data_IF_122729006475
#
_entry.id   IF_122729006475
#
_cell.length_a   1.000
_cell.length_b   1.000
_cell.length_c   1.000
_cell.angle_alpha   90.00
_cell.angle_beta   90.00
_cell.angle_gamma   90.00
#
_symmetry.space_group_name_H-M   'P 1'
#
loop_
_entity.id
_entity.type
_entity.pdbx_description
1 polymer ?
#
# COMPACT_ATOMS: atom_id res chain seq x y z
N UNK A 1 -31.75 -14.37 24.25
CA UNK A 1 -30.48 -13.23 23.66
C UNK A 1 -29.91 -13.90 23.12
N UNK A 2 -29.68 -13.38 21.82
CA UNK A 2 -28.34 -13.27 21.23
C UNK A 2 -27.35 -12.54 21.02
N UNK A 3 -27.09 -11.94 22.41
CA UNK A 3 -26.29 -10.34 22.44
C UNK A 3 -24.87 -11.15 23.07
N UNK A 4 -24.10 -10.71 21.83
CA UNK A 4 -22.56 -11.01 22.30
C UNK A 4 -21.64 -11.02 21.17
N UNK A 5 -21.27 -9.50 20.99
CA UNK A 5 -20.39 -9.27 19.98
C UNK A 5 -20.74 -8.59 19.08
N UNK A 6 -21.45 -7.20 19.48
CA UNK A 6 -21.38 -6.13 18.41
C UNK A 6 -20.44 -5.80 18.01
N UNK A 7 -19.22 -5.99 16.85
CA UNK A 7 -18.23 -5.38 16.58
C UNK A 7 -18.37 -3.56 17.01
N UNK A 8 -16.94 -3.22 17.50
CA UNK A 8 -17.14 -1.96 18.00
C UNK A 8 -17.10 -1.05 16.30
N UNK A 9 -18.64 -0.32 16.34
CA UNK A 9 -18.99 0.24 14.60
C UNK A 9 -17.60 1.29 14.82
N UNK A 10 -16.48 1.89 14.18
CA UNK A 10 -16.10 2.92 13.76
C UNK A 10 -16.65 3.98 13.53
N UNK A 11 -16.65 5.44 13.91
CA UNK A 11 -17.26 6.49 13.51
C UNK A 11 -16.96 6.64 11.68
N UNK A 12 -17.82 7.25 11.31
CA UNK A 12 -17.07 8.00 9.55
C UNK A 12 -15.80 8.40 9.50
N UNK A 13 -15.44 9.43 10.49
CA UNK A 13 -14.04 9.42 10.28
C UNK A 13 -13.01 8.50 10.75
N UNK A 14 -12.75 7.57 11.74
CA UNK A 14 -11.93 6.54 12.22
C UNK A 14 -12.12 5.63 10.37
N UNK A 15 -13.23 5.36 10.27
CA UNK A 15 -13.33 4.16 8.69
C UNK A 15 -12.14 5.15 7.69
N UNK A 16 -12.54 6.38 7.43
CA UNK A 16 -12.41 6.87 6.34
C UNK A 16 -10.33 6.81 6.52
N UNK A 17 -10.06 7.03 7.83
CA UNK A 17 -8.43 7.02 7.99
C UNK A 17 -7.95 5.98 7.62
N UNK A 18 -8.72 4.55 7.81
CA UNK A 18 -8.13 3.38 7.82
C UNK A 18 -8.24 3.10 6.14
N UNK A 19 -9.11 3.44 5.55
CA UNK A 19 -9.21 3.40 4.31
C UNK A 19 -8.42 4.69 3.75
N UNK A 20 -7.70 5.39 3.94
CA UNK A 20 -6.76 6.20 3.45
C UNK A 20 -4.99 5.92 3.78
N UNK A 21 -5.15 4.77 5.10
CA UNK A 21 -3.80 4.08 5.21
C UNK A 21 -3.84 2.58 4.25
N UNK A 22 -4.96 2.11 3.89
CA UNK A 22 -5.07 1.08 3.21
C UNK A 22 -4.64 1.33 2.04
N UNK A 23 -5.08 2.51 1.44
CA UNK A 23 -5.00 3.02 0.02
C UNK A 23 -3.23 3.04 0.08
N UNK A 24 -2.77 4.31 0.95
CA UNK A 24 -1.15 4.20 1.01
C UNK A 24 -0.59 2.88 0.77
N UNK A 25 -1.05 2.27 2.13
CA UNK A 25 -0.01 0.47 1.95
C UNK A 25 -0.14 -0.36 0.39
N UNK A 26 -1.24 -0.16 -0.57
CA UNK A 26 -1.24 -0.79 -1.75
C UNK A 26 -0.56 0.23 -2.72
N UNK A 27 -0.47 2.16 -2.88
CA UNK A 27 0.21 2.56 -3.72
C UNK A 27 1.66 2.40 -3.41
N UNK A 28 2.27 1.71 -2.28
CA UNK A 28 3.71 2.14 -1.75
C UNK A 28 4.18 0.85 -1.89
N UNK A 29 3.25 -0.42 -2.06
CA UNK A 29 3.43 -1.90 -2.19
C UNK A 29 3.58 -1.80 -4.04
N UNK A 30 3.20 -1.46 -4.57
CA UNK A 30 2.51 -1.38 -6.73
C UNK A 30 3.88 -0.28 -6.63
N UNK A 31 4.18 0.77 -6.28
CA UNK A 31 5.62 1.53 -6.99
C UNK A 31 6.64 0.82 -5.89
N UNK A 32 6.95 0.36 -4.90
CA UNK A 32 8.25 -0.44 -5.27
C UNK A 32 8.74 -2.01 -5.64
N UNK A 33 6.90 -2.57 -6.08
CA UNK A 33 7.63 -3.18 -7.05
C UNK A 33 7.55 -3.29 -8.47
N UNK A 34 6.93 -2.09 -8.67
CA UNK A 34 7.38 -1.11 -10.13
C UNK A 34 9.01 -0.96 -10.22
N UNK A 35 9.61 0.20 -8.99
CA UNK A 35 11.12 0.45 -8.79
C UNK A 35 11.66 -1.00 -9.14
N UNK A 36 11.72 -2.17 -7.92
CA UNK A 36 12.15 -3.33 -8.19
C UNK A 36 12.34 -4.00 -9.53
N UNK A 37 11.24 -3.81 -10.05
CA UNK A 37 11.14 -4.64 -11.60
C UNK A 37 11.94 -3.96 -12.60
N UNK A 38 12.16 -2.63 -12.80
CA UNK A 38 12.73 -1.83 -13.37
C UNK A 38 14.21 -1.68 -12.81
N UNK A 39 14.54 -1.71 -12.02
CA UNK A 39 16.02 -1.70 -11.46
C UNK A 39 16.96 -2.27 -12.48
N UNK A 40 16.63 -3.75 -12.88
CA UNK A 40 18.03 -4.25 -13.93
C UNK A 40 18.43 -3.48 -15.03
N UNK A 41 17.07 -2.84 -15.45
CA UNK A 41 16.98 -2.06 -16.53
C UNK A 41 17.95 -0.92 -16.36
N UNK A 42 17.18 -0.27 -15.77
CA UNK A 42 18.41 0.97 -15.25
C UNK A 42 19.61 0.97 -14.96
N UNK A 43 20.26 -0.48 -14.16
CA UNK A 43 21.47 -0.58 -14.19
C UNK A 43 22.18 -0.98 -15.33
N UNK A 44 21.34 -1.66 -16.63
CA UNK A 44 22.43 -2.14 -17.81
C UNK A 44 22.31 -0.96 -18.34
N UNK A 45 21.61 -0.11 -17.95
CA UNK A 45 21.67 1.14 -19.16
C UNK A 45 22.48 2.59 -18.54
N UNK A 46 22.77 2.80 -17.18
CA UNK A 46 23.98 3.21 -16.26
C UNK A 46 25.50 2.35 -16.70
N UNK A 47 25.08 1.31 -16.76
CA UNK A 47 26.49 0.36 -16.94
C UNK A 47 27.04 0.51 -17.95
N UNK A 48 26.30 0.85 -19.43
CA UNK A 48 26.40 0.92 -20.71
C UNK A 48 27.31 2.10 -20.96
N UNK A 49 27.15 2.99 -20.39
CA UNK A 49 27.21 4.60 -20.30
C UNK A 49 28.71 5.04 -19.90
N UNK A 50 28.91 4.10 -18.93
CA UNK A 50 30.14 4.60 -17.99
C UNK A 50 31.50 3.14 -18.34
#
# INVERSE_FOLDING_TARGET
MFGGFAPPQLSAEETRQLEDEATWTVKQFLTTAAVLYISPFVIDAVSSVF
#
